data_IF_979152520325
#
_entry.id   IF_979152520325
#
_cell.length_a   1.000
_cell.length_b   1.000
_cell.length_c   1.000
_cell.angle_alpha   90.00
_cell.angle_beta   90.00
_cell.angle_gamma   90.00
#
_symmetry.space_group_name_H-M   'P 1'
#
loop_
_entity.id
_entity.type
_entity.pdbx_description
1 polymer ?
#
# COMPACT_ATOMS: atom_id res chain seq x y z
N UNK A 1 -1.71 -10.81 -2.64
CA UNK A 1 -2.55 -11.06 -1.29
C UNK A 1 -2.04 -11.09 -0.46
N UNK A 2 -2.69 -9.81 0.50
CA UNK A 2 -2.28 -9.97 2.16
C UNK A 2 -2.94 -10.29 3.07
N UNK A 3 -2.69 -11.03 3.73
CA UNK A 3 -3.30 -11.87 4.92
C UNK A 3 -2.67 -11.51 5.94
N UNK A 4 -4.01 -11.75 7.61
CA UNK A 4 -3.68 -11.51 8.48
C UNK A 4 -2.25 -12.16 9.62
N UNK A 5 -1.18 -11.36 9.75
CA UNK A 5 -0.35 -11.76 10.13
C UNK A 5 0.94 -11.12 9.31
N UNK A 6 0.56 -11.14 8.36
CA UNK A 6 2.01 -10.65 7.42
C UNK A 6 2.52 -9.58 7.67
N UNK A 7 3.98 -8.94 8.09
CA UNK A 7 4.46 -7.70 7.76
C UNK A 7 5.18 -7.38 6.17
N UNK A 8 5.13 -6.57 5.62
CA UNK A 8 5.42 -6.36 4.57
C UNK A 8 6.29 -5.06 4.46
N UNK A 9 7.82 -4.92 4.13
CA UNK A 9 8.44 -4.08 4.37
C UNK A 9 8.85 -3.15 2.77
N UNK A 10 9.03 -2.45 2.86
CA UNK A 10 8.59 -1.06 1.25
C UNK A 10 9.90 -0.37 1.86
N UNK A 11 10.60 -0.81 0.52
CA UNK A 11 12.05 -0.09 0.38
C UNK A 11 11.85 1.09 -0.02
N UNK A 12 12.37 1.78 0.55
CA UNK A 12 12.66 3.48 -0.11
C UNK A 12 12.57 3.60 -1.26
N UNK A 13 11.36 5.07 -1.74
CA UNK A 13 11.37 5.87 -2.64
C UNK A 13 10.65 4.60 -3.71
N UNK A 14 10.22 3.67 -3.41
CA UNK A 14 9.54 2.60 -4.27
C UNK A 14 7.90 3.27 -4.26
N UNK A 15 7.37 3.16 -5.36
CA UNK A 15 6.03 3.71 -5.61
C UNK A 15 5.00 2.18 -5.67
N UNK A 16 4.19 2.36 -4.68
CA UNK A 16 3.20 1.45 -4.44
C UNK A 16 1.93 1.78 -3.87
N UNK A 17 1.15 0.86 -3.71
CA UNK A 17 -0.32 1.07 -3.61
C UNK A 17 -0.68 -0.39 -2.43
N UNK A 18 -1.49 0.12 -1.38
CA UNK A 18 -2.57 -1.21 -1.00
C UNK A 18 -3.66 -0.76 -0.67
N UNK A 19 -4.84 -1.55 -0.33
CA UNK A 19 -6.23 -1.65 -0.09
C UNK A 19 -6.79 -2.98 0.17
N UNK A 20 -7.76 -2.49 -0.14
CA UNK A 20 -8.85 -3.71 0.03
C UNK A 20 -8.96 -4.53 -0.95
N UNK A 21 -9.17 -5.57 -1.27
CA UNK A 21 -9.68 -6.61 -2.21
C UNK A 21 -11.03 -6.39 -2.93
N UNK A 22 -11.24 -7.14 -3.87
CA UNK A 22 -12.73 -6.54 -4.31
C UNK A 22 -13.94 -7.50 -3.30
N UNK A 23 -13.56 -7.91 -2.57
CA UNK A 23 -14.66 -8.59 -1.99
C UNK A 23 -14.39 -8.97 -0.64
N UNK A 24 -13.93 -8.07 0.01
CA UNK A 24 -13.27 -8.29 1.88
C UNK A 24 -12.94 -6.92 1.62
N UNK A 25 -12.88 -6.60 3.09
CA UNK A 25 -12.28 -5.62 4.12
C UNK A 25 -10.83 -5.55 4.32
N UNK A 26 -10.19 -5.06 3.97
CA UNK A 26 -8.22 -4.90 5.12
C UNK A 26 -8.54 -3.80 5.83
N UNK A 27 -7.29 -4.05 6.76
CA UNK A 27 -7.34 -3.02 7.62
C UNK A 27 -5.89 -3.57 8.05
N UNK A 28 -4.77 -2.46 8.10
CA UNK A 28 -3.01 -2.58 8.90
C UNK A 28 -3.00 -1.80 9.35
N UNK A 29 -1.63 -2.22 10.06
CA UNK A 29 -1.12 -0.79 10.70
C UNK A 29 0.04 -0.51 9.77
N UNK A 30 0.01 0.84 9.48
CA UNK A 30 1.56 1.47 8.66
C UNK A 30 2.13 1.95 9.80
N UNK A 31 3.66 1.74 9.62
CA UNK A 31 4.63 2.51 10.18
C UNK A 31 5.50 3.26 9.39
N UNK A 32 5.67 4.83 9.25
CA UNK A 32 6.73 5.56 8.43
C UNK A 32 7.69 5.99 8.98
N UNK A 33 9.04 5.00 9.71
CA UNK A 33 9.70 5.59 10.59
C UNK A 33 10.82 6.84 10.32
N UNK A 34 10.28 7.17 9.18
CA UNK A 34 11.47 8.49 8.91
C UNK A 34 11.01 9.91 8.71
N UNK A 35 9.65 10.12 9.61
CA UNK A 35 9.29 11.07 9.13
C UNK A 35 9.43 12.45 10.43
N UNK A 36 9.88 11.70 11.47
CA UNK A 36 10.64 12.70 12.36
C UNK A 36 11.84 12.88 11.22
N UNK A 37 12.72 12.86 10.80
CA UNK A 37 13.95 12.81 9.86
C UNK A 37 13.25 13.80 8.51
N UNK A 38 12.35 14.38 8.45
CA UNK A 38 12.03 15.04 7.08
C UNK A 38 11.60 13.86 5.94
N UNK A 39 11.28 12.49 6.31
CA UNK A 39 10.70 11.77 5.26
C UNK A 39 9.68 12.13 5.63
N UNK A 40 8.51 12.17 4.16
CA UNK A 40 7.42 12.71 3.75
C UNK A 40 6.90 11.60 2.45
N UNK A 41 5.68 11.27 2.25
CA UNK A 41 5.12 10.67 1.60
C UNK A 41 4.86 11.64 0.34
N UNK A 42 5.28 10.93 -1.07
CA UNK A 42 5.24 11.71 -2.34
C UNK A 42 3.64 11.10 -2.62
N UNK A 43 2.74 11.92 -2.67
CA UNK A 43 1.29 11.60 -3.53
C UNK A 43 1.45 11.13 -5.14
N UNK A 44 1.02 9.75 -5.70
CA UNK A 44 1.24 9.41 -7.22
C UNK A 44 -0.11 10.19 -7.36
N UNK A 45 -0.54 9.90 -8.65
CA UNK A 45 -1.92 9.40 -9.06
C UNK A 45 -2.78 8.51 -8.27
N UNK A 46 -4.18 9.04 -8.61
CA UNK A 46 -5.00 7.84 -8.18
C UNK A 46 -5.18 6.59 -9.07
N UNK A 47 -4.68 5.05 -8.29
CA UNK A 47 -4.68 3.83 -8.79
C UNK A 47 -6.34 3.90 -9.66
N UNK A 48 -6.03 3.33 -11.29
CA UNK A 48 -7.61 3.35 -11.94
C UNK A 48 -8.32 1.97 -11.62
N UNK A 49 -9.24 2.03 -11.75
CA UNK A 49 -10.13 0.86 -11.89
C UNK A 49 -9.23 -0.13 -13.02
N UNK A 50 -8.87 0.21 -13.89
CA UNK A 50 -8.24 -0.72 -14.76
C UNK A 50 -6.68 -1.88 -14.30
N UNK A 51 -6.15 -0.23 -13.29
CA UNK A 51 -4.97 -1.19 -12.21
C UNK A 51 -5.37 -1.64 -11.48
N UNK A 52 -6.67 -1.38 -10.61
CA UNK A 52 -7.06 -2.32 -9.55
C UNK A 52 -7.87 -3.66 -9.94
N UNK A 53 -8.36 -3.91 -11.15
CA UNK A 53 -8.94 -4.89 -11.56
C UNK A 53 -7.66 -6.18 -12.07
N UNK A 54 -6.67 -5.41 -12.77
CA UNK A 54 -5.85 -6.15 -12.97
C UNK A 54 -4.86 -6.94 -12.14
N UNK A 55 -4.78 -6.58 -11.08
CA UNK A 55 -4.38 -7.39 -9.34
C UNK A 55 -5.80 -8.72 -9.15
N UNK A 56 -6.54 -8.65 -9.97
CA UNK A 56 -7.32 -10.00 -9.78
C UNK A 56 -6.33 -11.20 -10.04
N UNK A 57 -5.96 -12.06 -9.26
CA UNK A 57 -5.60 -13.66 -9.45
C UNK A 57 -6.22 -14.43 -9.03
#
# INVERSE_FOLDING_TARGET
MLHKGEAINIAPNVVHWHGASHDSRFTHIAINPNVSQGGAVIWGQPVTDDEYNASRS
#
